data_IF_873075761391
#
_entry.id   IF_873075761391
#
_cell.length_a   1.000
_cell.length_b   1.000
_cell.length_c   1.000
_cell.angle_alpha   90.00
_cell.angle_beta   90.00
_cell.angle_gamma   90.00
#
_symmetry.space_group_name_H-M   'P 1'
#
loop_
_entity.id
_entity.type
_entity.pdbx_description
1 polymer ?
#
# COMPACT_ATOMS: atom_id res chain seq x y z
N UNK A 1 -5.09 19.64 5.91
CA UNK A 1 -6.01 18.16 6.02
C UNK A 1 -5.39 17.58 4.64
N UNK A 2 -5.15 16.07 5.60
CA UNK A 2 -4.56 15.04 4.75
C UNK A 2 -5.34 14.30 3.46
N UNK A 3 -4.70 14.64 2.16
CA UNK A 3 -5.41 14.00 1.07
C UNK A 3 -5.03 12.37 1.12
N UNK A 4 -5.63 11.21 0.46
CA UNK A 4 -5.64 10.40 0.11
C UNK A 4 -4.70 9.35 0.32
N UNK A 5 -3.75 10.54 -0.57
CA UNK A 5 -2.29 9.53 -0.85
C UNK A 5 -1.47 10.31 0.06
N UNK A 6 -1.90 11.26 1.16
CA UNK A 6 -0.80 11.27 2.30
C UNK A 6 -1.10 10.70 3.58
N UNK A 7 -2.51 10.02 3.85
CA UNK A 7 -3.30 9.01 4.23
C UNK A 7 -2.35 8.07 4.48
N UNK A 8 -2.47 7.26 3.00
CA UNK A 8 -2.02 5.83 2.53
C UNK A 8 -0.40 5.87 3.00
N UNK A 9 0.19 7.13 2.65
CA UNK A 9 1.83 7.22 2.50
C UNK A 9 1.85 6.49 4.19
N UNK A 10 1.48 7.96 4.79
CA UNK A 10 1.48 7.81 6.18
C UNK A 10 1.04 6.51 7.14
N UNK A 11 0.18 5.54 6.76
CA UNK A 11 0.00 4.30 7.01
C UNK A 11 0.87 3.39 6.75
N UNK A 12 1.51 3.06 5.90
CA UNK A 12 2.52 2.61 4.99
C UNK A 12 4.21 2.79 6.01
N UNK A 13 4.21 4.20 6.47
CA UNK A 13 5.24 4.19 6.73
C UNK A 13 5.17 4.16 8.29
N UNK A 14 4.28 3.82 8.93
CA UNK A 14 3.66 3.64 10.49
C UNK A 14 3.43 2.06 10.61
N UNK A 15 3.23 1.17 9.32
CA UNK A 15 3.14 -0.02 9.27
C UNK A 15 3.66 -0.86 8.30
N UNK A 16 3.84 -1.71 8.35
CA UNK A 16 4.18 -2.76 7.30
C UNK A 16 3.30 -2.92 5.97
N UNK A 17 3.66 -2.13 5.13
CA UNK A 17 3.03 -1.95 3.92
C UNK A 17 0.98 -1.79 4.34
N UNK A 18 0.48 -1.73 3.00
CA UNK A 18 -0.67 -1.64 3.08
C UNK A 18 -1.73 -2.22 2.20
N UNK A 19 -2.56 -3.16 2.71
CA UNK A 19 -3.41 -3.58 1.63
C UNK A 19 -4.87 -3.37 1.32
N UNK A 20 -5.73 -3.85 0.56
CA UNK A 20 -6.93 -2.83 0.40
C UNK A 20 -8.29 -2.87 1.56
N UNK A 21 -7.74 -3.66 2.22
CA UNK A 21 -8.82 -3.50 3.91
C UNK A 21 -8.50 -2.60 4.29
N UNK A 22 -7.21 -2.29 4.91
CA UNK A 22 -6.67 -1.15 5.08
C UNK A 22 -6.62 -0.16 4.68
N UNK A 23 -6.93 0.28 3.24
CA UNK A 23 -6.74 1.29 2.75
C UNK A 23 -8.72 1.57 2.83
N UNK A 24 -9.32 0.28 2.45
CA UNK A 24 -10.88 0.54 3.08
C UNK A 24 -11.54 1.48 4.40
N UNK A 25 -10.42 1.23 4.99
CA UNK A 25 -10.48 1.68 6.74
C UNK A 25 -9.90 2.87 6.82
N UNK A 26 -9.22 3.10 5.92
CA UNK A 26 -8.58 4.97 5.80
C UNK A 26 -10.02 5.46 5.03
N UNK A 27 -11.23 5.11 4.49
CA UNK A 27 -11.94 5.62 3.52
C UNK A 27 -11.23 6.10 2.22
N UNK A 28 -10.55 4.95 1.58
CA UNK A 28 -10.22 4.74 0.67
C UNK A 28 -10.53 3.44 -0.06
N UNK A 29 -11.34 3.39 -1.70
CA UNK A 29 -11.56 2.25 -1.84
C UNK A 29 -11.00 2.00 -3.42
N UNK A 30 -10.24 3.08 -3.85
CA UNK A 30 -9.53 2.79 -4.84
C UNK A 30 -7.88 3.57 -4.96
N UNK A 31 -7.30 1.90 -3.70
CA UNK A 31 -6.10 2.14 -3.31
C UNK A 31 -5.03 1.87 -4.57
N UNK A 32 -5.34 1.47 -5.61
CA UNK A 32 -4.61 0.97 -6.43
C UNK A 32 -4.14 2.33 -7.54
N UNK A 33 -5.59 3.45 -7.55
CA UNK A 33 -5.08 4.60 -8.11
C UNK A 33 -4.29 5.08 -7.34
N UNK A 34 -4.35 5.32 -5.63
CA UNK A 34 -3.32 6.18 -5.12
C UNK A 34 -2.30 5.90 -5.34
N UNK A 35 -2.11 4.54 -5.11
CA UNK A 35 -0.71 3.80 -5.47
C UNK A 35 0.32 4.38 -6.64
N UNK A 36 -0.89 4.17 -7.59
CA UNK A 36 -0.58 4.89 -8.84
C UNK A 36 0.29 6.69 -8.71
N UNK A 37 -0.63 6.82 -8.39
CA UNK A 37 -0.53 8.80 -7.92
C UNK A 37 1.40 9.07 -7.09
N UNK A 38 0.92 7.74 -6.53
CA UNK A 38 2.25 8.23 -5.56
C UNK A 38 3.44 8.02 -6.22
N UNK A 39 3.38 6.90 -7.01
CA UNK A 39 4.55 6.72 -8.32
C UNK A 39 5.02 7.66 -9.12
N UNK A 40 4.06 7.88 -9.23
CA UNK A 40 4.03 9.26 -10.17
C UNK A 40 5.01 10.28 -9.87
N UNK A 41 4.68 11.05 -8.10
CA UNK A 41 5.03 11.43 -7.33
C UNK A 41 6.55 11.27 -7.10
N UNK A 42 6.79 9.94 -7.50
CA UNK A 42 8.35 9.98 -7.25
C UNK A 42 8.69 9.06 -5.63
N UNK A 43 7.63 8.62 -5.33
CA UNK A 43 7.66 7.31 -4.03
C UNK A 43 8.01 6.02 -4.78
N UNK A 44 9.04 5.39 -3.96
CA UNK A 44 8.92 4.00 -4.48
C UNK A 44 7.89 2.82 -3.76
N UNK A 45 7.21 2.18 -4.70
CA UNK A 45 6.54 1.22 -4.29
C UNK A 45 6.36 -0.04 -4.81
N UNK A 46 6.55 -0.80 -3.92
CA UNK A 46 6.56 -2.11 -4.20
C UNK A 46 5.32 -3.52 -3.48
N UNK A 47 5.07 -4.22 -4.34
CA UNK A 47 3.97 -5.12 -4.25
C UNK A 47 4.31 -6.35 -3.86
N UNK A 48 3.72 -6.52 -3.18
CA UNK A 48 3.65 -8.03 -2.45
C UNK A 48 3.08 -8.89 -2.73
N UNK A 49 2.66 -10.25 -2.80
CA UNK A 49 1.51 -10.99 -2.75
C UNK A 49 1.46 -11.70 -1.77
N UNK A 50 0.55 -11.81 -1.08
CA UNK A 50 0.10 -12.49 0.26
C UNK A 50 -1.15 -13.42 -0.17
N UNK A 51 -0.78 -14.79 0.11
CA UNK A 51 -2.15 -15.81 0.35
C UNK A 51 -2.31 -16.26 1.98
N UNK A 52 -3.41 -16.01 2.11
CA UNK A 52 -4.05 -16.68 3.52
C UNK A 52 -5.35 -17.20 3.26
N UNK A 53 -5.47 -18.50 3.96
CA UNK A 53 -6.49 -19.39 4.20
C UNK A 53 -6.95 -19.37 2.05
N UNK A 54 -5.96 -20.10 1.50
CA UNK A 54 -6.47 -19.97 -0.09
C UNK A 54 -7.17 -18.59 -0.97
N UNK A 55 -6.59 -17.59 -0.19
CA UNK A 55 -7.13 -16.58 -0.28
C UNK A 55 -5.82 -15.28 -0.85
N UNK A 56 -6.36 -15.02 -2.00
CA UNK A 56 -4.46 -13.86 -2.26
C UNK A 56 -5.35 -12.29 -2.18
N UNK A 57 -4.03 -11.52 -2.04
CA UNK A 57 -4.29 -10.41 -1.97
C UNK A 57 -2.88 -9.90 -2.12
N UNK A 58 -3.10 -8.54 -2.29
CA UNK A 58 -1.76 -7.98 -2.38
C UNK A 58 -1.45 -6.87 -1.73
N UNK A 59 -0.29 -6.25 -1.31
CA UNK A 59 0.48 -5.69 0.04
C UNK A 59 1.12 -4.61 -0.83
N UNK A 60 0.75 -3.35 -0.72
CA UNK A 60 2.13 -2.52 -1.17
C UNK A 60 3.05 -2.12 -0.08
N UNK A 61 4.45 -1.63 -0.25
CA UNK A 61 5.27 -1.35 0.63
C UNK A 61 6.17 -0.43 -0.02
N UNK A 62 6.13 0.80 0.86
CA UNK A 62 7.31 2.23 0.59
C UNK A 62 8.59 1.18 0.50
N UNK A 63 9.25 1.43 -0.76
CA UNK A 63 10.80 1.02 -0.91
C UNK A 63 10.42 -0.09 -1.60
N UNK A 64 11.54 -0.88 -1.81
CA UNK A 64 11.68 -2.30 -1.77
C UNK A 64 11.52 -3.33 -0.93
N UNK A 65 10.72 -4.26 -1.38
CA UNK A 65 10.35 -5.35 -0.92
C UNK A 65 12.01 -6.33 -0.55
N UNK A 66 12.45 -6.57 0.90
CA UNK A 66 13.49 -7.17 1.28
C UNK A 66 12.87 -8.76 0.82
N UNK A 67 13.19 -9.61 -0.52
CA UNK A 67 13.33 -11.02 -0.02
C UNK A 67 14.11 -11.37 0.58
N UNK A 68 13.83 -12.12 1.52
CA UNK A 68 14.96 -13.03 2.59
C UNK A 68 15.12 -14.21 1.70
N UNK A 69 16.33 -13.95 0.99
CA UNK A 69 16.77 -14.92 0.09
C UNK A 69 17.67 -16.28 1.12
#
# INVERSE_FOLDING_TARGET
MMTQCERILEYMKQNDGITSMDAYRLGCTRLAARIADLKKNGHRISTERVTVNHKTFVRYHLGEVRENG
#
